data_IF_559373171953
#
_entry.id   IF_559373171953
#
_cell.length_a   1.000
_cell.length_b   1.000
_cell.length_c   1.000
_cell.angle_alpha   90.00
_cell.angle_beta   90.00
_cell.angle_gamma   90.00
#
_symmetry.space_group_name_H-M   'P 1'
#
loop_
_entity.id
_entity.type
_entity.pdbx_description
1 polymer ?
#
# COMPACT_ATOMS: atom_id res chain seq x y z
N UNK A 1 -7.61 -2.73 -32.70
CA UNK A 1 -8.48 -2.73 -31.61
C UNK A 1 -8.72 -3.88 -30.83
N UNK A 2 -8.09 -4.42 -29.79
CA UNK A 2 -8.11 -5.82 -29.60
C UNK A 2 -9.70 -5.32 -28.22
N UNK A 3 -11.03 -5.95 -28.35
CA UNK A 3 -11.73 -5.72 -27.68
C UNK A 3 -11.69 -6.06 -26.13
N UNK A 4 -11.32 -4.94 -25.16
CA UNK A 4 -10.87 -4.78 -23.73
C UNK A 4 -12.32 -5.96 -23.17
N UNK A 5 -11.91 -6.87 -22.06
CA UNK A 5 -12.78 -7.44 -21.24
C UNK A 5 -13.53 -6.75 -21.00
N UNK A 6 -15.11 -7.69 -20.61
CA UNK A 6 -15.91 -6.47 -20.28
C UNK A 6 -15.97 -6.07 -18.85
N UNK A 7 -15.31 -7.17 -17.91
CA UNK A 7 -15.11 -6.98 -16.32
C UNK A 7 -14.35 -5.69 -16.68
N UNK A 8 -13.23 -5.54 -16.94
CA UNK A 8 -12.62 -4.29 -16.99
C UNK A 8 -12.76 -2.81 -16.97
N UNK A 9 -14.27 -2.88 -17.98
CA UNK A 9 -14.83 -1.94 -18.41
C UNK A 9 -16.22 -1.70 -17.63
N UNK A 10 -16.59 -2.43 -16.80
CA UNK A 10 -17.25 -2.38 -15.44
C UNK A 10 -16.33 -1.94 -14.40
N UNK A 11 -15.64 -2.88 -14.15
CA UNK A 11 -14.43 -2.71 -12.82
C UNK A 11 -13.46 -1.11 -12.97
N UNK A 12 -13.46 -0.26 -13.75
CA UNK A 12 -12.62 1.31 -14.45
C UNK A 12 -13.28 2.01 -13.65
N UNK A 13 -15.12 1.81 -14.35
CA UNK A 13 -15.79 3.25 -13.97
C UNK A 13 -16.16 2.98 -12.16
N UNK A 14 -16.43 2.00 -12.05
CA UNK A 14 -16.99 2.00 -10.56
C UNK A 14 -15.91 2.30 -9.51
N UNK A 15 -14.45 2.00 -9.87
CA UNK A 15 -13.53 2.40 -9.23
C UNK A 15 -13.01 3.98 -9.34
N UNK A 16 -13.15 4.65 -10.81
CA UNK A 16 -13.00 6.00 -10.98
C UNK A 16 -14.17 6.88 -10.15
N UNK A 17 -15.63 6.15 -10.03
CA UNK A 17 -16.36 6.95 -9.36
C UNK A 17 -16.32 7.21 -7.87
N UNK A 18 -15.63 6.24 -7.19
CA UNK A 18 -15.43 5.67 -6.03
C UNK A 18 -14.21 6.50 -5.64
N UNK A 19 -13.12 6.96 -6.23
CA UNK A 19 -12.09 7.93 -6.16
C UNK A 19 -12.37 8.96 -6.14
N UNK A 20 -13.08 9.45 -7.49
CA UNK A 20 -13.70 11.14 -7.27
C UNK A 20 -15.06 10.96 -6.01
N UNK A 21 -15.57 10.06 -5.84
CA UNK A 21 -16.56 10.34 -4.30
C UNK A 21 -15.55 10.98 -2.99
N UNK A 22 -14.40 9.92 -2.73
CA UNK A 22 -13.28 10.53 -1.95
C UNK A 22 -12.90 11.74 -1.84
N UNK A 23 -12.20 12.09 -3.70
CA UNK A 23 -11.55 13.11 -3.67
C UNK A 23 -12.99 14.59 -3.19
N UNK A 24 -14.02 14.59 -3.50
CA UNK A 24 -14.70 15.47 -3.31
C UNK A 24 -15.38 15.46 -1.58
N UNK A 25 -15.69 14.38 -1.19
CA UNK A 25 -15.91 13.91 0.24
C UNK A 25 -14.82 14.69 0.68
N UNK A 26 -13.13 14.40 0.73
CA UNK A 26 -12.00 14.87 1.06
C UNK A 26 -12.13 16.73 1.29
N UNK A 27 -12.26 17.36 -0.01
CA UNK A 27 -12.80 18.50 -0.17
C UNK A 27 -13.93 19.04 0.71
N UNK A 28 -15.21 18.37 1.02
CA UNK A 28 -15.87 18.76 1.54
C UNK A 28 -15.63 19.21 2.88
N UNK A 29 -14.43 18.40 3.59
CA UNK A 29 -13.77 18.11 4.82
C UNK A 29 -12.96 18.87 4.90
N UNK A 30 -12.00 19.74 4.01
CA UNK A 30 -10.99 20.39 4.11
C UNK A 30 -9.72 19.84 4.46
N UNK A 31 -9.69 18.27 4.11
CA UNK A 31 -8.80 17.43 4.15
C UNK A 31 -7.96 17.60 2.99
N UNK A 32 -6.64 18.27 2.60
CA UNK A 32 -6.13 17.45 1.48
C UNK A 32 -4.79 16.74 1.26
N UNK A 33 -4.90 15.74 1.71
CA UNK A 33 -4.16 14.76 1.41
C UNK A 33 -4.75 13.48 0.84
N UNK A 34 -5.84 13.14 1.30
CA UNK A 34 -6.91 12.03 0.34
C UNK A 34 -7.51 12.49 -0.85
N UNK A 35 -6.59 13.95 -1.32
CA UNK A 35 -7.38 14.91 -2.12
C UNK A 35 -6.15 14.16 -3.05
N UNK A 36 -4.72 14.29 -3.10
CA UNK A 36 -3.64 13.79 -3.51
C UNK A 36 -3.74 12.27 -4.06
N UNK A 37 -3.84 11.69 -3.22
CA UNK A 37 -3.49 9.95 -2.85
C UNK A 37 -4.91 9.46 -4.38
N UNK A 38 -6.23 10.25 -3.96
CA UNK A 38 -6.92 10.26 -4.96
C UNK A 38 -7.06 10.47 -6.54
N UNK A 39 -6.27 11.90 -6.66
CA UNK A 39 -5.69 12.25 -8.40
C UNK A 39 -4.61 10.94 -8.87
N UNK A 40 -3.97 10.68 -7.81
CA UNK A 40 -2.71 9.65 -8.15
C UNK A 40 -3.86 8.40 -8.43
N UNK A 41 -4.29 7.70 -7.55
CA UNK A 41 -4.59 6.47 -7.91
C UNK A 41 -5.86 6.84 -9.10
N UNK A 42 -6.27 7.65 -9.02
CA UNK A 42 -7.54 7.71 -10.29
C UNK A 42 -6.33 7.84 -11.94
N UNK A 43 -5.46 9.00 -11.55
CA UNK A 43 -4.09 8.21 -12.87
C UNK A 43 -3.75 6.88 -13.37
N UNK A 44 -3.26 6.20 -12.09
CA UNK A 44 -2.83 5.03 -12.05
C UNK A 44 -3.76 3.88 -12.43
N UNK A 45 -4.85 4.12 -12.05
CA UNK A 45 -6.35 3.07 -12.39
C UNK A 45 -6.28 3.36 -14.27
N UNK A 46 -6.24 4.68 -14.73
CA UNK A 46 -6.45 5.28 -15.86
C UNK A 46 -5.55 4.78 -16.91
N UNK A 47 -4.36 4.75 -16.39
CA UNK A 47 -2.24 4.49 -17.10
C UNK A 47 -3.37 2.82 -16.97
N UNK A 48 -3.60 1.94 -16.25
CA UNK A 48 -3.79 0.80 -15.91
C UNK A 48 -5.24 0.14 -17.13
N UNK A 49 -5.90 1.15 -16.99
CA UNK A 49 -6.87 0.57 -17.57
C UNK A 49 -6.24 0.93 -19.20
N UNK A 50 -5.61 2.12 -19.72
CA UNK A 50 -5.36 1.86 -21.01
C UNK A 50 -4.57 1.56 -21.55
N UNK A 51 -3.43 0.59 -20.52
CA UNK A 51 -2.31 -0.32 -20.73
C UNK A 51 -2.53 -1.82 -20.78
N UNK A 52 -3.82 -1.29 -20.22
CA UNK A 52 -4.44 -3.23 -19.99
C UNK A 52 -3.73 -4.63 -21.07
N UNK A 53 -4.03 -4.19 -22.06
CA UNK A 53 -3.57 -5.21 -23.12
C UNK A 53 -1.97 -5.36 -23.22
N UNK A 54 -1.00 -3.89 -23.59
CA UNK A 54 -0.01 -3.80 -23.21
C UNK A 54 0.75 -4.46 -22.25
N UNK A 55 0.19 -4.85 -21.13
CA UNK A 55 1.07 -5.18 -20.15
C UNK A 55 0.52 -6.95 -19.83
N UNK A 56 0.09 -7.06 -20.82
CA UNK A 56 -0.72 -8.95 -20.72
C UNK A 56 -1.63 -8.74 -19.54
N UNK A 57 -2.11 -8.06 -19.04
CA UNK A 57 -3.00 -7.96 -17.65
C UNK A 57 -4.14 -8.83 -17.64
N UNK A 58 -4.39 -9.66 -16.18
CA UNK A 58 -5.57 -10.12 -16.24
C UNK A 58 -6.44 -9.25 -15.80
N UNK A 59 -7.99 -9.60 -15.75
CA UNK A 59 -9.40 -8.80 -15.30
C UNK A 59 -8.93 -9.06 -13.57
N UNK A 60 -8.22 -9.94 -12.90
CA UNK A 60 -8.31 -9.99 -11.87
C UNK A 60 -7.41 -9.35 -10.81
N UNK A 61 -5.79 -9.04 -11.92
CA UNK A 61 -4.96 -8.30 -11.36
C UNK A 61 -5.29 -6.54 -11.56
N UNK A 62 -6.25 -6.47 -12.40
CA UNK A 62 -6.88 -5.19 -12.71
C UNK A 62 -7.94 -4.69 -11.30
N UNK A 63 -9.04 -5.71 -11.02
CA UNK A 63 -9.32 -5.46 -9.70
C UNK A 63 -9.03 -5.83 -8.74
N UNK A 64 -7.29 -6.56 -8.48
CA UNK A 64 -6.96 -6.68 -7.14
C UNK A 64 -6.09 -5.33 -6.97
N UNK A 65 -5.74 -4.86 -7.70
CA UNK A 65 -4.96 -3.66 -7.56
C UNK A 65 -5.85 -2.07 -7.33
N UNK A 66 -6.91 -1.95 -8.21
CA UNK A 66 -8.11 -1.36 -7.33
C UNK A 66 -8.78 -1.20 -6.05
N UNK A 67 -8.76 -2.48 -5.98
CA UNK A 67 -9.28 -2.91 -4.49
C UNK A 67 -8.33 -2.75 -3.11
N UNK A 68 -6.86 -2.72 -3.85
CA UNK A 68 -5.90 -2.46 -2.76
C UNK A 68 -5.73 -0.74 -2.96
N UNK A 69 -5.43 -0.14 -3.72
CA UNK A 69 -5.51 1.29 -3.79
C UNK A 69 -6.88 1.76 -2.67
N UNK A 70 -8.61 0.94 -3.18
CA UNK A 70 -9.66 1.61 -2.50
C UNK A 70 -8.81 1.48 -0.95
N UNK A 71 -8.71 0.16 -0.20
CA UNK A 71 -8.31 0.10 0.67
C UNK A 71 -7.63 0.96 1.56
N UNK A 72 -6.87 1.42 0.99
CA UNK A 72 -5.53 2.39 1.32
C UNK A 72 -6.57 3.77 1.42
N UNK A 73 -7.31 4.24 0.58
CA UNK A 73 -8.45 5.44 0.40
C UNK A 73 -9.81 5.34 1.90
N UNK A 74 -9.80 4.02 2.32
CA UNK A 74 -10.81 4.17 3.54
C UNK A 74 -10.06 4.36 4.55
N UNK A 75 -8.93 4.42 4.73
CA UNK A 75 -7.80 5.71 5.64
C UNK A 75 -8.92 6.65 6.04
N UNK A 76 -9.41 6.90 5.13
CA UNK A 76 -10.12 8.46 5.16
C UNK A 76 -11.45 8.15 6.32
N UNK A 77 -12.09 7.16 6.07
CA UNK A 77 -13.10 6.70 7.77
C UNK A 77 -12.61 6.12 8.91
N UNK A 78 -11.32 6.35 9.39
CA UNK A 78 -10.72 5.75 10.12
C UNK A 78 -9.94 4.43 10.42
N UNK A 79 -9.90 4.10 9.25
CA UNK A 79 -9.61 2.40 8.93
C UNK A 79 -8.35 2.11 9.65
N UNK A 80 -7.01 3.14 9.24
CA UNK A 80 -6.16 3.01 9.71
C UNK A 80 -5.55 2.88 11.62
N UNK A 81 -7.34 3.21 12.34
CA UNK A 81 -7.14 3.17 13.35
C UNK A 81 -7.61 1.42 14.10
N UNK A 82 -7.82 0.60 13.19
CA UNK A 82 -9.13 -0.87 13.30
C UNK A 82 -7.95 -1.26 13.13
N UNK A 83 -8.19 -2.93 13.46
CA UNK A 83 -7.83 -4.22 13.65
C UNK A 83 -8.73 -5.17 13.33
N UNK A 84 -8.05 -5.90 12.37
CA UNK A 84 -9.20 -6.86 11.69
C UNK A 84 -8.10 -8.11 11.99
N UNK A 85 -8.90 -9.10 12.84
CA UNK A 85 -8.71 -10.34 13.24
C UNK A 85 -7.05 -10.35 13.98
N UNK A 86 -6.87 -9.27 14.53
CA UNK A 86 -5.90 -9.15 15.55
C UNK A 86 -4.48 -8.41 14.26
N UNK A 87 -5.48 -8.32 13.57
CA UNK A 87 -3.68 -7.30 12.50
C UNK A 87 -4.50 -6.13 12.18
N UNK A 88 -3.12 -5.14 12.37
CA UNK A 88 -3.43 -3.75 12.35
C UNK A 88 -4.12 -3.67 10.63
N UNK A 89 -4.70 -2.61 10.20
CA UNK A 89 -5.25 -2.36 9.08
C UNK A 89 -4.28 -1.98 8.13
N UNK A 90 -3.65 -1.68 8.15
CA UNK A 90 -2.28 -0.60 7.60
C UNK A 90 -1.30 -1.74 6.93
N UNK A 91 -1.21 -3.19 7.78
CA UNK A 91 -0.08 -3.85 7.75
C UNK A 91 -1.74 -4.85 6.50
N UNK A 92 -2.40 -4.54 6.56
CA UNK A 92 -3.21 -5.34 5.35
C UNK A 92 -3.26 -4.50 4.05
N UNK A 93 -3.40 -3.44 4.18
CA UNK A 93 -3.72 -2.28 2.98
C UNK A 93 -1.93 -2.65 2.60
N UNK A 94 -1.29 -2.21 3.16
CA UNK A 94 0.11 -2.58 2.12
C UNK A 94 0.64 -3.89 1.95
N UNK A 95 0.05 -5.20 2.75
CA UNK A 95 0.12 -6.58 1.89
C UNK A 95 -0.55 -7.19 0.65
N UNK A 96 -1.66 -6.56 0.93
CA UNK A 96 -2.88 -6.25 -0.20
C UNK A 96 -2.17 -5.67 -1.70
N UNK A 97 -1.15 -4.62 -1.12
CA UNK A 97 -1.25 -3.38 -2.39
C UNK A 97 0.44 -4.14 -3.36
N UNK A 98 1.40 -4.85 -2.28
CA UNK A 98 2.33 -5.91 -2.66
C UNK A 98 1.57 -6.65 -3.87
N UNK A 99 0.48 -7.67 -2.74
CA UNK A 99 0.23 -9.17 -3.12
C UNK A 99 -0.24 -8.41 -5.25
N UNK A 100 -0.97 -7.50 -4.93
CA UNK A 100 -1.76 -6.81 -6.66
C UNK A 100 -0.60 -6.52 -7.28
N UNK A 101 0.43 -5.62 -6.99
CA UNK A 101 1.39 -5.20 -7.48
C UNK A 101 2.01 -6.38 -8.42
N UNK A 102 2.56 -7.32 -7.36
CA UNK A 102 3.55 -8.23 -7.70
C UNK A 102 2.97 -9.45 -8.86
N UNK A 103 1.11 -9.33 -8.66
CA UNK A 103 0.39 -10.09 -9.76
C UNK A 103 0.58 -9.69 -11.57
N UNK A 104 0.30 -8.34 -11.21
CA UNK A 104 0.62 -7.13 -12.43
C UNK A 104 2.07 -7.29 -12.69
N UNK A 105 3.09 -7.11 -12.35
CA UNK A 105 3.96 -7.36 -13.12
C UNK A 105 4.57 -8.57 -13.28
N UNK A 106 4.44 -9.54 -12.75
CA UNK A 106 4.43 -11.13 -13.20
C UNK A 106 3.72 -11.36 -14.30
N UNK A 107 2.64 -10.90 -14.63
CA UNK A 107 1.93 -11.28 -16.18
C UNK A 107 2.28 -10.47 -17.32
N UNK A 108 2.91 -8.97 -16.81
CA UNK A 108 3.20 -8.22 -17.55
C UNK A 108 4.48 -8.55 -18.22
N UNK A 109 5.62 -9.02 -17.19
CA UNK A 109 7.20 -9.79 -17.86
C UNK A 109 6.90 -10.82 -18.18
N UNK A 110 6.05 -11.91 -17.21
CA UNK A 110 6.15 -13.29 -17.83
C UNK A 110 6.03 -13.36 -19.62
N UNK A 111 5.37 -13.19 -20.40
CA UNK A 111 5.45 -13.24 -22.12
C UNK A 111 6.57 -12.78 -22.83
N UNK A 112 7.48 -11.57 -21.93
CA UNK A 112 9.01 -11.28 -22.65
C UNK A 112 10.14 -11.97 -22.40
N UNK A 113 10.02 -13.20 -21.47
CA UNK A 113 10.89 -13.71 -20.91
C UNK A 113 10.74 -14.95 -22.31
N UNK A 114 12.00 -15.41 -22.49
CA UNK A 114 12.23 -16.39 -23.12
C UNK A 114 12.33 -17.63 -22.72
N UNK A 115 11.05 -18.67 -23.17
CA UNK A 115 10.85 -19.82 -22.63
C UNK A 115 11.80 -21.13 -22.45
N UNK A 116 13.24 -20.68 -23.22
CA UNK A 116 13.92 -21.80 -23.89
C UNK A 116 15.19 -21.53 -22.45
N UNK A 117 15.18 -20.39 -21.94
CA UNK A 117 16.09 -20.80 -20.39
C UNK A 117 15.40 -20.84 -19.19
N UNK A 118 15.49 -22.76 -19.09
CA UNK A 118 14.76 -23.35 -17.89
C UNK A 118 15.49 -22.69 -16.81
N UNK A 119 17.00 -21.96 -16.59
CA UNK A 119 17.70 -21.59 -15.23
C UNK A 119 16.86 -20.55 -15.21
N UNK A 120 16.45 -19.30 -16.09
CA UNK A 120 15.57 -18.15 -15.55
C UNK A 120 14.35 -18.18 -15.20
N UNK A 121 13.82 -18.84 -15.42
CA UNK A 121 12.31 -20.12 -14.97
C UNK A 121 12.38 -19.88 -13.45
N UNK A 122 13.37 -20.39 -12.99
CA UNK A 122 13.66 -20.47 -11.64
C UNK A 122 13.82 -19.08 -10.57
N UNK A 123 14.51 -18.70 -11.43
CA UNK A 123 14.82 -17.16 -10.79
C UNK A 123 14.21 -15.89 -11.02
N UNK A 124 12.71 -16.16 -11.79
CA UNK A 124 12.07 -15.10 -12.29
C UNK A 124 11.36 -15.19 -11.11
N UNK A 125 10.68 -16.12 -10.44
CA UNK A 125 9.53 -15.50 -9.23
C UNK A 125 10.69 -14.98 -8.00
N UNK A 126 11.87 -14.90 -7.86
CA UNK A 126 12.53 -13.55 -6.96
C UNK A 126 12.85 -12.68 -7.75
N UNK A 127 13.09 -12.07 -8.77
CA UNK A 127 13.11 -11.32 -9.64
C UNK A 127 12.22 -10.05 -9.48
N UNK A 128 10.47 -10.72 -9.10
CA UNK A 128 9.93 -10.11 -9.19
C UNK A 128 9.13 -9.94 -7.54
N UNK A 129 9.45 -10.43 -6.87
CA UNK A 129 9.63 -10.24 -5.35
C UNK A 129 10.72 -8.98 -5.15
N UNK A 130 11.47 -9.15 -5.36
CA UNK A 130 12.46 -7.72 -5.15
C UNK A 130 12.73 -7.00 -6.11
N UNK A 131 11.54 -7.08 -7.41
CA UNK A 131 11.30 -5.88 -8.01
C UNK A 131 9.72 -4.89 -6.98
N UNK A 132 8.75 -5.67 -6.45
CA UNK A 132 7.75 -5.40 -5.95
C UNK A 132 8.74 -4.64 -4.50
N UNK A 133 9.08 -5.52 -3.76
CA UNK A 133 10.07 -4.80 -2.81
C UNK A 133 10.53 -3.50 -3.12
N UNK A 134 11.62 -3.05 -4.02
CA UNK A 134 11.90 -2.01 -4.47
C UNK A 134 11.22 -0.73 -4.57
N UNK A 135 10.25 -1.39 -5.06
CA UNK A 135 9.30 0.02 -5.64
C UNK A 135 8.16 -0.06 -4.18
N UNK A 136 7.60 -0.59 -3.47
CA UNK A 136 7.03 -0.51 -2.06
C UNK A 136 8.52 0.09 -1.40
N UNK A 137 9.35 -0.31 -1.05
CA UNK A 137 10.36 0.27 0.18
C UNK A 137 10.65 1.73 -0.60
N UNK A 138 10.49 2.29 -1.87
CA UNK A 138 10.70 3.61 -2.57
C UNK A 138 9.52 4.31 -1.72
N UNK A 139 8.45 3.86 -1.94
CA UNK A 139 6.98 4.95 -0.72
C UNK A 139 7.35 5.00 0.40
N UNK A 140 7.93 3.55 0.94
CA UNK A 140 7.94 3.82 2.46
C UNK A 140 9.00 4.96 2.94
N UNK A 141 9.53 4.81 1.98
CA UNK A 141 11.17 5.91 2.36
C UNK A 141 10.49 7.31 2.13
N UNK A 142 9.94 7.51 1.06
CA UNK A 142 9.04 8.65 1.03
C UNK A 142 8.11 8.98 2.34
N UNK A 143 7.50 8.11 2.53
CA UNK A 143 6.41 8.62 3.92
C UNK A 143 7.47 8.59 5.19
N UNK A 144 8.15 7.91 5.54
CA UNK A 144 9.61 7.82 6.54
C UNK A 144 9.97 9.05 6.51
N UNK A 145 10.67 9.65 5.06
CA UNK A 145 11.28 11.05 4.63
C UNK A 145 10.41 12.19 5.17
N UNK A 146 9.69 11.87 4.83
CA UNK A 146 8.44 12.93 5.08
C UNK A 146 8.19 13.35 6.61
N UNK A 147 7.84 12.57 7.26
CA UNK A 147 7.36 12.25 8.56
C UNK A 147 9.00 13.33 9.43
N UNK A 148 9.97 13.23 8.96
CA UNK A 148 11.28 13.97 9.50
C UNK A 148 11.14 15.48 9.17
N UNK A 149 10.76 15.56 7.81
CA UNK A 149 10.99 17.31 7.13
C UNK A 149 9.82 17.97 7.23
N UNK A 150 8.53 16.56 7.44
CA UNK A 150 7.64 18.14 7.37
C UNK A 150 6.67 18.05 8.85
N UNK A 151 6.82 19.71 9.19
CA UNK A 151 6.65 19.85 10.98
C UNK A 151 5.19 18.51 11.38
N UNK A 152 4.24 18.07 10.47
CA UNK A 152 3.02 17.28 11.15
C UNK A 152 3.06 15.98 10.97
N UNK A 153 4.48 15.36 10.47
CA UNK A 153 4.70 13.92 10.35
C UNK A 153 4.04 13.75 9.06
N UNK A 154 3.08 14.22 8.46
CA UNK A 154 2.83 14.02 6.87
C UNK A 154 3.87 13.56 5.93
N UNK A 155 3.90 12.69 5.63
CA UNK A 155 4.83 12.15 4.40
C UNK A 155 4.86 12.72 3.34
N UNK A 156 6.03 12.78 2.11
CA UNK A 156 6.59 13.65 1.34
C UNK A 156 5.15 14.38 0.56
N UNK A 157 4.34 13.30 0.01
CA UNK A 157 3.33 13.49 0.10
C UNK A 157 2.08 14.13 0.81
N UNK A 158 1.81 13.79 2.10
CA UNK A 158 0.82 14.39 3.36
C UNK A 158 0.32 13.24 3.60
N UNK A 159 0.78 12.32 3.70
CA UNK A 159 0.23 10.64 4.36
C UNK A 159 0.62 10.81 6.04
N UNK A 160 -0.52 11.02 6.74
CA UNK A 160 -1.01 10.71 7.82
C UNK A 160 -2.03 11.46 8.80
N UNK A 161 -2.74 10.63 8.79
CA UNK A 161 -4.24 11.44 9.99
C UNK A 161 -3.75 11.69 11.31
N UNK A 162 -3.82 12.90 11.99
CA UNK A 162 -3.70 13.00 13.37
C UNK A 162 -3.49 12.59 14.58
N UNK A 163 -3.69 11.04 14.22
CA UNK A 163 -4.53 10.45 15.59
C UNK A 163 -3.09 10.31 16.55
N UNK A 164 -2.20 10.60 16.27
CA UNK A 164 -0.70 10.35 17.17
C UNK A 164 -0.56 11.77 18.11
N UNK A 165 -1.17 12.84 17.68
CA UNK A 165 -1.07 14.18 18.77
C UNK A 165 -2.40 14.09 19.97
N UNK A 166 -3.36 13.85 19.22
CA UNK A 166 -4.77 14.15 20.48
C UNK A 166 -4.76 12.98 21.37
N UNK A 167 -4.34 11.42 21.21
CA UNK A 167 -4.70 10.75 22.16
C UNK A 167 -3.46 10.91 23.65
N UNK A 168 -2.34 11.50 23.37
CA UNK A 168 -1.33 11.77 24.74
C UNK A 168 -0.94 13.16 25.43
N UNK A 169 -2.31 13.84 24.34
CA UNK A 169 -2.80 15.14 25.41
C UNK A 169 -4.02 14.61 26.20
N UNK A 170 -4.20 14.02 26.42
CA UNK A 170 -5.43 14.28 28.00
C UNK A 170 -4.81 15.80 28.49
N UNK A 171 -4.46 16.76 28.27
CA UNK A 171 -4.61 18.12 28.35
C UNK A 171 -5.40 18.72 28.25
N UNK A 172 -6.73 18.65 28.80
CA UNK A 172 -7.59 19.70 28.49
C UNK A 172 -6.73 21.53 27.76
N UNK A 173 -7.45 21.73 27.12
CA UNK A 173 -6.64 23.21 26.29
C UNK A 173 -6.94 23.85 27.39
N UNK A 174 -7.80 24.23 28.12
CA UNK A 174 -8.71 24.86 29.26
C UNK A 174 -7.22 25.60 30.68
N UNK A 175 -6.26 24.52 30.07
CA UNK A 175 -4.89 24.19 31.92
C UNK A 175 -4.07 24.92 30.42
N UNK A 176 -4.27 25.76 29.39
CA UNK A 176 -2.94 26.48 29.06
C UNK A 176 -3.74 28.01 29.33
N UNK A 177 -2.92 27.88 30.72
CA UNK A 177 -3.50 29.33 31.46
C UNK A 177 -3.34 28.99 33.27
N UNK A 178 -3.38 27.82 33.59
CA UNK A 178 -3.55 27.74 35.03
C UNK A 178 -1.51 27.15 35.17
N UNK A 179 -1.67 27.51 35.95
CA UNK A 179 0.04 27.26 36.47
C UNK A 179 0.15 26.18 37.03
N UNK A 180 0.56 25.21 36.18
CA UNK A 180 1.36 23.58 36.27
C UNK A 180 1.65 23.85 37.59
N UNK A 181 2.16 24.17 39.15
CA UNK A 181 2.89 24.03 39.91
C UNK A 181 3.41 22.22 39.95
N UNK A 182 4.28 21.83 39.13
CA UNK A 182 5.03 20.35 38.93
C UNK A 182 5.76 21.02 40.59
N UNK A 183 5.55 19.90 41.28
CA UNK A 183 6.12 19.35 42.77
C UNK A 183 7.51 18.82 42.01
N UNK A 184 8.55 19.75 41.94
CA UNK A 184 9.60 19.22 41.31
C UNK A 184 10.70 18.31 42.69
N UNK A 185 10.89 17.58 41.94
CA UNK A 185 12.43 16.75 42.04
C UNK A 185 12.43 15.93 41.21
N UNK A 186 12.11 16.45 39.49
CA UNK A 186 13.25 15.94 38.51
C UNK A 186 14.20 17.38 38.22
N UNK A 187 15.17 16.88 38.06
CA UNK A 187 16.32 17.57 37.64
C UNK A 187 16.40 18.57 36.22
N UNK A 188 17.08 19.43 36.03
CA UNK A 188 16.93 20.25 35.14
C UNK A 188 17.02 19.78 34.06
N UNK A 189 16.77 19.10 33.12
CA UNK A 189 16.88 18.59 31.72
C UNK A 189 16.31 19.93 30.96
N UNK A 190 17.34 20.83 30.38
CA UNK A 190 16.89 21.76 29.36
C UNK A 190 15.78 21.34 28.36
N UNK A 191 14.78 21.97 28.15
CA UNK A 191 13.59 22.09 26.87
C UNK A 191 14.54 21.84 25.60
N UNK A 192 15.68 21.81 25.23
CA UNK A 192 16.42 20.86 24.49
C UNK A 192 16.44 19.60 24.53
N UNK A 193 16.42 18.84 25.89
CA UNK A 193 17.01 17.73 25.76
C UNK A 193 15.49 17.04 25.73
N UNK A 194 14.56 17.73 26.46
CA UNK A 194 13.06 16.77 26.22
C UNK A 194 12.57 17.30 24.83
N UNK A 195 13.05 18.13 24.13
CA UNK A 195 12.52 18.24 22.75
C UNK A 195 13.53 17.10 22.02
N UNK A 196 14.69 16.82 22.37
CA UNK A 196 15.55 15.80 21.45
C UNK A 196 15.13 14.24 22.12
N UNK A 197 15.06 14.28 23.23
CA UNK A 197 13.56 12.80 23.76
C UNK A 197 12.93 12.81 23.14
N UNK A 198 12.03 13.58 23.05
CA UNK A 198 10.51 13.81 22.02
C UNK A 198 11.34 13.25 20.94
N UNK A 199 11.86 13.59 19.90
CA UNK A 199 12.17 13.65 18.85
C UNK A 199 12.84 12.14 18.33
N UNK A 200 13.57 12.14 19.16
CA UNK A 200 14.41 10.46 19.40
C UNK A 200 13.03 9.52 19.34
N UNK A 201 12.03 9.65 20.34
CA UNK A 201 10.60 8.69 20.70
C UNK A 201 9.87 9.08 18.90
N UNK A 202 9.27 9.87 18.08
CA UNK A 202 8.84 9.78 17.37
C UNK A 202 9.63 9.22 16.15
N UNK A 203 10.49 9.53 16.07
CA UNK A 203 12.27 9.15 15.13
C UNK A 203 11.39 7.56 15.34
N UNK A 204 11.66 6.96 16.40
CA UNK A 204 11.92 5.50 16.93
C UNK A 204 10.55 4.82 16.34
N UNK A 205 9.35 5.06 16.65
CA UNK A 205 8.30 4.94 16.46
C UNK A 205 7.99 4.93 14.87
N UNK A 206 8.13 6.09 13.89
CA UNK A 206 8.34 6.37 12.30
C UNK A 206 9.09 5.34 11.67
N UNK A 207 10.29 4.76 12.67
CA UNK A 207 10.89 3.73 12.11
C UNK A 207 10.75 2.35 12.11
N UNK A 208 9.88 1.87 13.15
CA UNK A 208 9.04 0.48 13.17
C UNK A 208 8.20 0.54 12.72
N UNK A 209 7.48 1.67 12.15
CA UNK A 209 6.02 1.53 11.35
C UNK A 209 6.47 1.23 10.00
N UNK A 210 7.75 1.96 9.40
CA UNK A 210 7.95 2.00 8.67
C UNK A 210 8.88 0.15 7.89
N UNK A 211 9.96 -0.02 9.03
CA UNK A 211 9.70 -1.55 9.13
C UNK A 211 8.43 -2.66 9.14
N UNK A 212 7.78 -2.40 10.24
CA UNK A 212 6.54 -3.41 9.95
C UNK A 212 6.03 -3.32 8.31
N UNK A 213 5.82 -1.86 7.99
CA UNK A 213 5.39 -1.79 6.25
C UNK A 213 6.22 -2.69 5.30
N UNK A 214 7.67 -2.63 5.59
CA UNK A 214 8.36 -3.33 4.82
C UNK A 214 7.94 -4.61 4.39
N UNK A 215 8.41 -5.32 5.85
CA UNK A 215 7.84 -7.16 6.20
C UNK A 215 6.47 -7.29 5.85
N UNK A 216 5.36 -5.99 5.59
CA UNK A 216 3.71 -6.69 5.29
C UNK A 216 4.22 -6.65 3.90
N UNK A 217 4.53 -5.70 3.37
CA UNK A 217 4.56 -5.75 1.63
C UNK A 217 5.70 -6.76 1.25
N UNK A 218 6.92 -7.38 1.88
CA UNK A 218 7.80 -8.91 1.56
C UNK A 218 6.30 -9.72 1.61
N UNK A 219 5.85 -10.11 2.53
CA UNK A 219 4.74 -10.89 2.80
C UNK A 219 4.20 -11.08 1.67
N UNK A 220 3.19 -9.87 1.26
CA UNK A 220 2.42 -9.57 0.45
C UNK A 220 3.01 -10.44 -0.97
N UNK A 221 3.77 -9.78 -1.14
CA UNK A 221 4.67 -10.38 -2.74
C UNK A 221 5.36 -12.03 -2.92
N UNK A 222 5.36 -12.44 -1.68
CA UNK A 222 5.87 -13.78 -1.59
C UNK A 222 4.85 -14.35 -2.13
N UNK A 223 3.48 -14.50 -1.19
CA UNK A 223 2.23 -14.72 -1.31
C UNK A 223 1.97 -14.82 -2.49
N UNK A 224 1.75 -13.81 -2.78
CA UNK A 224 1.45 -13.33 -4.76
C UNK A 224 2.21 -14.39 -5.70
N UNK A 225 3.44 -14.63 -5.40
CA UNK A 225 4.08 -15.47 -6.81
C UNK A 225 3.87 -16.52 -6.09
N UNK A 226 3.68 -17.05 -4.88
CA UNK A 226 3.54 -18.62 -4.43
C UNK A 226 2.40 -18.92 -5.36
N UNK A 227 1.31 -18.18 -4.70
CA UNK A 227 0.00 -18.45 -5.78
C UNK A 227 -0.09 -18.44 -6.97
N UNK A 228 0.59 -17.61 -8.01
CA UNK A 228 0.39 -17.54 -9.20
C UNK A 228 1.35 -18.61 -9.97
N UNK A 229 2.33 -18.97 -8.88
CA UNK A 229 3.48 -20.65 -9.26
C UNK A 229 2.16 -21.89 -9.48
N UNK A 230 1.55 -21.86 -7.86
CA UNK A 230 1.18 -22.57 -7.84
C UNK A 230 -0.55 -23.04 -8.94
N UNK A 231 -0.90 -21.82 -9.26
CA UNK A 231 -1.83 -21.98 -10.39
C UNK A 231 -1.70 -22.09 -11.37
N UNK A 232 -0.33 -21.74 -11.85
CA UNK A 232 0.16 -22.22 -13.00
C UNK A 232 0.61 -24.10 -13.42
N UNK A 233 0.75 -24.87 -12.55
CA UNK A 233 0.83 -25.84 -12.05
C UNK A 233 -0.18 -26.54 -12.20
N UNK A 234 -1.46 -26.58 -11.44
CA UNK A 234 -2.90 -26.58 -11.39
C UNK A 234 -3.30 -27.09 -12.95
N UNK A 235 -3.03 -25.52 -13.77
CA UNK A 235 -3.51 -25.39 -15.18
C UNK A 235 -2.80 -26.26 -16.16
N UNK A 236 -1.41 -26.73 -15.84
CA UNK A 236 -0.58 -27.37 -16.63
C UNK A 236 -1.49 -28.57 -16.03
N UNK A 237 -1.36 -29.46 -14.77
CA UNK A 237 -2.09 -31.25 -14.78
C UNK A 237 -3.31 -31.09 -15.33
N UNK A 238 -4.21 -30.13 -15.32
CA UNK A 238 -5.41 -30.04 -15.80
C UNK A 238 -5.32 -29.90 -17.38
N UNK A 239 -4.56 -29.00 -18.12
CA UNK A 239 -4.17 -29.37 -19.93
C UNK A 239 -3.50 -31.04 -20.25
N UNK A 240 -2.66 -31.40 -19.44
CA UNK A 240 -2.30 -32.70 -19.81
C UNK A 240 -3.18 -34.05 -19.70
N UNK A 241 -4.15 -33.92 -18.72
CA UNK A 241 -5.08 -34.80 -18.53
C UNK A 241 -6.42 -34.81 -19.94
N UNK A 242 -6.31 -33.31 -20.23
CA UNK A 242 -7.68 -33.26 -21.02
C UNK A 242 -7.08 -33.53 -22.78
N UNK A 243 -5.84 -33.66 -22.75
CA UNK A 243 -5.05 -34.08 -23.99
C UNK A 243 -4.42 -35.23 -24.49
N UNK A 244 -4.39 -36.17 -23.32
CA UNK A 244 -4.74 -37.57 -23.16
C UNK A 244 -6.24 -38.15 -23.44
N UNK A 245 -7.16 -37.60 -22.90
CA UNK A 245 -8.31 -37.90 -22.94
C UNK A 245 -9.05 -38.00 -24.28
N UNK A 246 -8.62 -36.90 -25.28
CA UNK A 246 -8.76 -36.71 -27.24
C UNK A 246 -8.01 -37.34 -27.64
N UNK A 247 -7.32 -38.14 -27.24
CA UNK A 247 -6.41 -40.10 -27.72
C UNK A 247 -7.20 -41.19 -27.30
N UNK A 248 -7.77 -41.36 -26.72
CA UNK A 248 -8.74 -42.48 -26.40
C UNK A 248 -9.89 -42.25 -27.12
#
# INVERSE_FOLDING_TARGET
MTKKNIFVKIVYPVFLAFYLFIMFYSISKSETYYIFDSILFILVATLFYFSYEKLNMNWMGFLLINLAMSLHELGRFGFFGMQFLGVNYDIITHSLSTFALSNIIYFALKPRISSKEKHFSKIFPIIIVLLCLGIAGFGELIEFGGSIYIENGQGLLGIEPESVSKALIGVDPSIYGQNVTVQNEITCETVEQQVALKLSGEMYDNYYDTMTDLIANTAGAIISVICIEFYLILKSIKSKKNSKKKRK
#
